data_IF_371736459008
#
_entry.id   IF_371736459008
#
_cell.length_a   1.000
_cell.length_b   1.000
_cell.length_c   1.000
_cell.angle_alpha   90.00
_cell.angle_beta   90.00
_cell.angle_gamma   90.00
#
_symmetry.space_group_name_H-M   'P 1'
#
loop_
_entity.id
_entity.type
_entity.pdbx_description
1 polymer ?
#
# COMPACT_ATOMS: atom_id res chain seq x y z
N UNK A 1 -4.18 -6.29 15.04
CA UNK A 1 -4.84 -5.96 13.87
C UNK A 1 -3.69 -6.13 12.98
N UNK A 2 -3.17 -7.32 12.23
CA UNK A 2 -1.73 -7.30 11.43
C UNK A 2 -2.11 -7.64 9.86
N UNK A 3 -1.80 -6.19 9.44
CA UNK A 3 -0.96 -6.00 7.82
C UNK A 3 0.58 -6.09 7.52
N UNK A 4 0.61 -6.73 7.00
CA UNK A 4 1.96 -6.96 6.70
C UNK A 4 2.63 -6.31 5.45
N UNK A 5 3.37 -5.23 5.10
CA UNK A 5 4.11 -4.79 4.05
C UNK A 5 5.49 -5.29 3.22
N UNK A 6 5.32 -5.41 1.99
CA UNK A 6 6.49 -5.60 1.62
C UNK A 6 6.90 -4.75 0.37
N UNK A 7 8.23 -3.64 0.71
CA UNK A 7 8.57 -2.99 -0.56
C UNK A 7 9.40 -3.50 -1.24
N UNK A 8 8.52 -3.84 -3.13
CA UNK A 8 9.58 -3.92 -4.01
C UNK A 8 9.45 -2.64 -4.67
N UNK A 9 10.69 -2.02 -4.56
CA UNK A 9 10.73 -0.48 -4.85
C UNK A 9 12.02 -1.38 -6.76
N UNK A 10 10.93 -1.56 -7.72
CA UNK A 10 11.64 -1.45 -8.98
C UNK A 10 12.20 -0.06 -9.21
N UNK A 11 13.90 0.04 -9.17
CA UNK A 11 14.44 1.11 -9.39
C UNK A 11 14.13 1.08 -10.61
N UNK A 12 13.34 1.83 -11.31
CA UNK A 12 13.35 2.44 -13.21
C UNK A 12 14.82 2.95 -13.09
N UNK A 13 15.15 2.38 -14.11
CA UNK A 13 16.41 2.74 -14.99
C UNK A 13 15.94 4.25 -15.82
N UNK A 14 15.78 5.39 -15.32
CA UNK A 14 15.75 6.08 -16.18
C UNK A 14 15.99 6.19 -17.55
N UNK A 15 14.79 6.29 -18.50
CA UNK A 15 15.59 5.58 -19.85
C UNK A 15 16.53 7.33 -20.41
N UNK A 16 17.36 6.76 -21.11
CA UNK A 16 18.64 7.64 -21.21
C UNK A 16 18.59 8.98 -21.87
N UNK A 17 18.92 9.88 -21.25
CA UNK A 17 19.67 11.16 -21.94
C UNK A 17 20.14 11.83 -20.58
N UNK A 18 21.34 12.24 -20.80
CA UNK A 18 22.72 12.00 -20.02
C UNK A 18 22.76 13.46 -19.10
N UNK A 19 22.47 12.76 -18.01
CA UNK A 19 23.38 13.59 -16.88
C UNK A 19 22.90 13.14 -16.12
N UNK A 20 23.81 12.54 -14.90
CA UNK A 20 23.83 12.74 -13.29
C UNK A 20 24.80 11.39 -12.93
N UNK A 21 25.93 11.80 -12.80
CA UNK A 21 27.13 11.16 -12.31
C UNK A 21 26.73 10.90 -10.72
N UNK A 22 26.86 9.59 -10.44
CA UNK A 22 26.23 8.62 -9.42
C UNK A 22 27.36 9.04 -8.27
N UNK A 23 27.22 9.77 -7.58
CA UNK A 23 27.73 10.38 -5.61
C UNK A 23 27.48 9.17 -5.21
N UNK A 24 27.84 8.38 -5.43
CA UNK A 24 28.04 7.24 -3.79
C UNK A 24 27.79 7.76 -2.50
N UNK A 25 26.79 7.44 -1.72
CA UNK A 25 26.52 8.25 -0.85
C UNK A 25 27.16 7.39 0.36
N UNK A 26 28.12 7.10 0.53
CA UNK A 26 29.14 6.87 1.70
C UNK A 26 28.57 7.40 2.95
N UNK A 27 28.72 8.42 2.67
CA UNK A 27 28.71 9.27 4.38
C UNK A 27 27.50 8.95 4.96
N UNK A 28 25.88 8.73 4.34
CA UNK A 28 25.00 8.69 5.21
C UNK A 28 24.81 7.12 5.75
N UNK A 29 25.47 6.14 5.61
CA UNK A 29 25.27 4.85 6.47
C UNK A 29 26.24 5.13 7.73
N UNK A 30 27.66 5.61 7.67
CA UNK A 30 27.95 5.97 8.80
C UNK A 30 27.48 6.70 10.50
N UNK A 31 26.54 8.04 9.95
CA UNK A 31 26.12 8.48 10.84
C UNK A 31 24.90 7.43 11.45
N UNK A 32 23.86 6.86 10.53
CA UNK A 32 23.01 5.89 10.83
C UNK A 32 23.27 4.90 12.22
N UNK A 33 24.60 4.26 11.71
CA UNK A 33 24.94 3.13 12.64
C UNK A 33 25.62 4.08 13.78
N UNK A 34 26.10 5.08 14.12
CA UNK A 34 26.42 5.96 15.48
C UNK A 34 25.64 6.01 16.33
N UNK A 35 24.07 6.35 15.91
CA UNK A 35 23.33 7.15 16.19
C UNK A 35 22.33 5.41 17.16
N UNK A 36 22.24 4.22 16.08
CA UNK A 36 21.87 3.12 16.73
C UNK A 36 23.05 2.53 17.73
N UNK A 37 24.70 2.81 17.71
CA UNK A 37 25.17 2.30 18.85
C UNK A 37 24.93 2.84 20.07
N UNK A 38 24.52 4.40 19.64
CA UNK A 38 24.47 5.00 21.14
C UNK A 38 23.18 4.85 21.61
N UNK A 39 21.96 4.58 21.07
CA UNK A 39 21.08 4.01 22.03
C UNK A 39 20.88 2.56 22.43
N UNK A 40 22.08 2.05 22.10
CA UNK A 40 22.15 0.27 22.29
C UNK A 40 22.56 0.45 23.53
N UNK A 41 23.80 1.42 23.50
CA UNK A 41 24.69 1.59 24.54
C UNK A 41 23.75 2.17 25.72
N UNK A 42 22.85 3.23 25.39
CA UNK A 42 22.03 3.84 26.83
C UNK A 42 21.47 2.99 27.39
N UNK A 43 20.18 1.95 26.52
CA UNK A 43 19.54 1.05 26.75
C UNK A 43 20.38 -0.32 27.74
N UNK A 44 21.99 -0.55 27.52
CA UNK A 44 22.82 -1.52 28.32
C UNK A 44 23.03 -1.18 29.61
N UNK A 45 23.06 -0.05 29.42
CA UNK A 45 23.41 0.63 31.20
C UNK A 45 22.08 0.77 31.84
N UNK A 46 20.84 1.23 31.00
CA UNK A 46 19.69 1.37 32.03
C UNK A 46 19.32 -0.13 32.28
N UNK A 47 19.42 -1.41 31.91
CA UNK A 47 19.22 -2.31 31.78
C UNK A 47 20.29 -3.32 33.20
N UNK A 48 21.38 -2.46 33.51
CA UNK A 48 22.25 -2.75 34.61
C UNK A 48 23.31 -3.87 33.49
N UNK A 49 23.29 -4.51 31.88
CA UNK A 49 23.55 -5.07 31.05
C UNK A 49 24.84 -4.80 30.71
N UNK A 50 25.95 -5.82 30.61
CA UNK A 50 27.10 -5.44 29.61
C UNK A 50 26.89 -5.40 28.40
N UNK A 51 28.16 -4.71 27.22
CA UNK A 51 27.78 -4.38 26.00
C UNK A 51 28.30 -5.72 25.59
N UNK A 52 26.76 -6.66 24.63
CA UNK A 52 26.98 -7.78 23.65
C UNK A 52 27.38 -7.51 22.49
N UNK A 53 27.08 -8.09 21.56
CA UNK A 53 27.38 -8.54 20.41
C UNK A 53 26.30 -7.61 19.35
N UNK A 54 26.61 -6.86 18.39
CA UNK A 54 25.95 -5.89 17.93
C UNK A 54 26.10 -6.50 16.41
N UNK A 55 24.60 -7.28 15.76
CA UNK A 55 24.84 -7.91 14.41
C UNK A 55 24.13 -7.01 13.68
N UNK A 56 23.89 -6.35 12.51
CA UNK A 56 23.20 -5.43 12.04
C UNK A 56 22.93 -5.87 10.62
N UNK A 57 21.46 -6.18 10.23
CA UNK A 57 21.59 -6.13 8.91
C UNK A 57 21.82 -5.26 7.78
N UNK A 58 22.64 -5.36 6.57
CA UNK A 58 22.51 -4.07 5.70
C UNK A 58 21.11 -3.84 4.66
N UNK A 59 21.59 -2.51 4.39
CA UNK A 59 20.46 -1.99 3.68
C UNK A 59 20.01 -2.92 2.34
N UNK A 60 21.31 -3.80 1.74
CA UNK A 60 21.13 -4.63 0.66
C UNK A 60 19.71 -5.64 1.03
N UNK A 61 19.55 -6.02 2.66
CA UNK A 61 18.55 -6.77 2.72
C UNK A 61 17.59 -6.57 2.89
N UNK A 62 16.49 -6.74 1.46
CA UNK A 62 15.53 -6.53 1.41
C UNK A 62 14.24 -6.93 2.66
N UNK A 63 13.53 -5.60 3.51
CA UNK A 63 12.81 -5.56 4.38
C UNK A 63 13.49 -5.19 5.49
N UNK A 64 14.65 -5.02 5.70
CA UNK A 64 15.45 -4.24 6.76
C UNK A 64 15.43 -2.61 7.24
N UNK A 65 15.39 -3.08 8.51
CA UNK A 65 15.03 -1.22 8.82
C UNK A 65 16.16 0.27 7.56
N UNK A 66 16.89 -0.47 7.34
CA UNK A 66 17.90 0.31 6.51
C UNK A 66 17.08 -0.09 4.95
N UNK A 67 16.99 -0.59 4.70
CA UNK A 67 16.54 -0.71 3.29
C UNK A 67 15.15 -0.22 3.14
N UNK A 68 14.31 -0.18 4.31
CA UNK A 68 13.15 0.82 4.06
C UNK A 68 13.41 1.92 3.78
N UNK A 69 14.71 2.30 4.84
CA UNK A 69 14.90 3.82 5.74
C UNK A 69 15.30 4.63 3.59
N UNK A 70 16.21 3.76 3.40
CA UNK A 70 16.74 4.02 1.90
C UNK A 70 15.69 4.31 1.13
N UNK A 71 14.80 3.26 0.50
CA UNK A 71 13.53 3.57 -0.15
C UNK A 71 13.04 4.92 0.12
N UNK A 72 12.81 5.12 1.37
CA UNK A 72 11.91 6.10 1.82
C UNK A 72 12.53 7.34 1.48
N UNK A 73 14.29 7.61 1.08
CA UNK A 73 14.87 8.67 1.06
C UNK A 73 14.71 8.94 -0.42
N UNK A 74 15.09 7.71 -1.33
CA UNK A 74 14.87 7.74 -2.49
C UNK A 74 13.22 7.98 -3.34
N UNK A 75 11.91 7.65 -2.68
CA UNK A 75 10.99 8.20 -2.87
C UNK A 75 11.19 9.80 -2.73
N UNK A 76 11.39 10.02 -1.56
CA UNK A 76 11.84 11.84 -1.48
C UNK A 76 12.77 12.14 -2.59
N UNK A 77 13.46 11.73 -2.78
CA UNK A 77 14.43 12.76 -4.14
C UNK A 77 14.12 12.44 -5.09
N UNK A 78 13.13 11.50 -5.56
CA UNK A 78 11.90 11.58 -6.51
C UNK A 78 10.84 12.22 -6.57
N UNK A 79 9.97 12.34 -5.51
CA UNK A 79 9.29 13.53 -5.46
C UNK A 79 10.09 14.96 -5.47
N UNK A 80 10.68 15.03 -5.38
CA UNK A 80 12.10 16.65 -4.85
C UNK A 80 11.75 16.93 -6.09
N UNK A 81 12.60 15.76 -6.92
CA UNK A 81 12.70 15.94 -8.68
C UNK A 81 11.70 16.12 -9.54
N UNK A 82 10.96 15.09 -9.27
CA UNK A 82 9.74 15.23 -10.39
C UNK A 82 8.51 15.59 -10.09
N UNK A 83 7.89 16.43 -8.84
CA UNK A 83 7.21 16.82 -8.30
C UNK A 83 6.43 15.98 -7.78
N UNK A 84 4.88 16.85 -6.92
CA UNK A 84 3.96 15.62 -5.90
C UNK A 84 3.23 15.18 -7.00
N UNK A 85 2.76 14.16 -6.70
CA UNK A 85 1.86 12.83 -7.19
C UNK A 85 0.79 13.93 -7.63
N UNK A 86 -0.24 13.22 -8.66
CA UNK A 86 -1.18 13.67 -9.02
C UNK A 86 -2.48 12.30 -9.08
N UNK A 87 -1.49 10.91 -9.31
CA UNK A 87 -2.63 10.17 -8.75
C UNK A 87 -2.68 9.60 -7.97
N UNK A 88 -3.42 9.03 -7.15
CA UNK A 88 -2.76 7.59 -5.74
C UNK A 88 -4.22 6.55 -6.10
N UNK A 89 -3.35 5.44 -6.29
CA UNK A 89 -4.25 3.98 -6.58
C UNK A 89 -3.89 3.16 -5.64
N UNK A 90 -4.76 2.81 -5.39
CA UNK A 90 -5.08 1.05 -4.90
C UNK A 90 -5.49 0.40 -5.47
N UNK A 91 -4.68 -1.17 -5.49
CA UNK A 91 -5.27 -2.30 -5.95
C UNK A 91 -4.88 -3.35 -5.25
N UNK A 92 -5.64 -4.01 -5.24
CA UNK A 92 -6.08 -5.29 -3.78
C UNK A 92 -6.49 -6.30 -4.55
N UNK A 93 -5.39 -7.26 -4.31
CA UNK A 93 -5.50 -8.95 -5.01
C UNK A 93 -7.38 -9.69 -5.28
N UNK A 94 -7.90 -9.82 -5.97
CA UNK A 94 -8.77 -10.77 -5.90
C UNK A 94 -8.29 -12.26 -5.85
N UNK A 95 -9.08 -12.60 -5.04
CA UNK A 95 -8.71 -14.29 -4.84
C UNK A 95 -9.98 -15.15 -5.63
N UNK A 96 -10.98 -14.61 -6.32
CA UNK A 96 -11.91 -14.97 -7.30
C UNK A 96 -11.54 -15.01 -8.65
N UNK A 97 -9.53 -14.79 -9.11
CA UNK A 97 -9.61 -14.46 -10.92
C UNK A 97 -9.55 -16.00 -11.23
N UNK A 98 -10.23 -15.78 -11.63
CA UNK A 98 -10.08 -17.68 -12.79
C UNK A 98 -8.59 -17.97 -12.81
N UNK A 99 -7.56 -17.46 -12.83
CA UNK A 99 -6.05 -18.03 -12.85
C UNK A 99 -5.79 -18.22 -11.50
N UNK A 100 -6.12 -18.11 -10.32
CA UNK A 100 -6.42 -18.39 -8.92
C UNK A 100 -6.80 -20.16 -9.22
N UNK A 101 -8.23 -19.59 -9.23
CA UNK A 101 -9.58 -20.62 -9.19
C UNK A 101 -9.76 -21.95 -9.77
N UNK A 102 -9.19 -21.68 -11.23
CA UNK A 102 -8.47 -22.53 -12.29
C UNK A 102 -7.21 -24.05 -11.52
N UNK A 103 -6.15 -23.30 -10.91
CA UNK A 103 -5.25 -23.74 -10.19
C UNK A 103 -5.56 -24.15 -9.01
N UNK A 104 -6.31 -24.25 -8.40
CA UNK A 104 -6.35 -24.26 -7.08
C UNK A 104 -7.30 -25.87 -6.83
N UNK A 105 -6.54 -27.48 -6.10
CA UNK A 105 -7.15 -28.79 -5.69
C UNK A 105 -8.73 -28.82 -5.54
N UNK A 106 -9.22 -29.73 -5.41
CA UNK A 106 -10.13 -30.17 -5.02
C UNK A 106 -10.58 -29.70 -3.10
N UNK A 107 -10.89 -28.82 -2.74
CA UNK A 107 -10.86 -28.61 -1.12
C UNK A 107 -10.13 -27.77 -1.07
N UNK A 108 -9.24 -27.11 -1.83
CA UNK A 108 -8.13 -25.77 -1.38
C UNK A 108 -8.90 -24.60 -1.63
N UNK A 109 -8.41 -23.29 -0.83
CA UNK A 109 -9.23 -22.35 -1.31
C UNK A 109 -8.01 -21.37 -1.26
N UNK A 110 -8.28 -20.04 -1.88
CA UNK A 110 -6.86 -18.74 -2.25
C UNK A 110 -5.74 -19.05 -1.20
N UNK A 111 -6.29 -19.08 0.03
CA UNK A 111 -5.71 -18.52 0.94
C UNK A 111 -4.56 -19.78 1.53
N UNK A 112 -4.84 -21.16 1.00
CA UNK A 112 -3.60 -22.29 0.84
C UNK A 112 -2.87 -22.48 0.04
N UNK A 113 -3.00 -21.64 -1.21
CA UNK A 113 -1.76 -21.38 -2.06
C UNK A 113 -1.64 -19.48 -2.53
N UNK A 114 -0.44 -19.20 -0.79
CA UNK A 114 -0.09 -17.86 -1.04
C UNK A 114 1.05 -17.69 -2.17
N UNK A 115 1.41 -18.70 -2.52
CA UNK A 115 2.37 -18.61 -3.90
C UNK A 115 1.19 -18.02 -5.06
N UNK A 116 0.84 -18.74 -5.64
CA UNK A 116 -0.49 -18.58 -6.50
C UNK A 116 -0.99 -17.47 -6.81
N UNK A 117 -1.58 -16.93 -5.31
CA UNK A 117 -2.02 -15.77 -5.36
C UNK A 117 -1.05 -14.40 -5.45
N UNK A 118 0.12 -14.95 -4.72
CA UNK A 118 1.18 -14.02 -5.17
C UNK A 118 1.53 -13.88 -6.62
N UNK A 119 1.35 -14.83 -6.79
CA UNK A 119 2.33 -14.92 -8.48
C UNK A 119 1.09 -14.18 -9.75
N UNK A 120 -0.17 -14.38 -9.33
CA UNK A 120 -0.99 -14.05 -10.33
C UNK A 120 -1.26 -12.33 -10.01
N UNK A 121 -1.38 -11.77 -9.02
CA UNK A 121 -1.15 -10.50 -8.29
C UNK A 121 0.07 -9.84 -8.90
N UNK A 122 1.10 -10.59 -9.15
CA UNK A 122 2.36 -9.81 -9.88
C UNK A 122 2.21 -9.55 -10.73
N UNK A 123 1.60 -10.73 -11.85
CA UNK A 123 1.20 -10.08 -12.90
C UNK A 123 0.05 -9.28 -13.68
N UNK A 124 -0.86 -9.13 -12.71
CA UNK A 124 -1.81 -8.37 -12.83
C UNK A 124 -1.39 -6.70 -12.57
N UNK A 125 -0.51 -6.47 -11.36
CA UNK A 125 0.12 -5.04 -11.16
C UNK A 125 0.82 -5.15 -12.07
N UNK A 126 2.12 -5.90 -13.11
CA UNK A 126 2.95 -5.28 -13.84
C UNK A 126 1.98 -4.91 -15.33
N UNK A 127 0.49 -5.96 -15.79
CA UNK A 127 -0.16 -5.23 -16.63
C UNK A 127 -0.62 -3.72 -16.28
N UNK A 128 -1.54 -3.58 -15.58
CA UNK A 128 -1.73 -2.29 -14.52
C UNK A 128 -1.06 -1.26 -14.77
N UNK A 129 0.54 -1.80 -14.73
CA UNK A 129 1.57 -0.92 -14.83
C UNK A 129 2.04 -0.15 -16.17
N UNK A 130 2.30 -1.44 -16.66
CA UNK A 130 1.87 -1.54 -18.49
C UNK A 130 0.57 -0.60 -19.04
N UNK A 131 -0.60 -0.42 -19.01
CA UNK A 131 -1.43 0.48 -19.12
C UNK A 131 -1.26 1.78 -18.33
N UNK A 132 -0.93 2.36 -17.29
CA UNK A 132 -0.97 3.21 -16.74
C UNK A 132 0.27 3.86 -17.31
N UNK A 133 1.67 3.02 -17.56
CA UNK A 133 2.93 4.14 -18.14
C UNK A 133 2.69 4.05 -19.81
N UNK A 134 2.66 2.92 -20.14
CA UNK A 134 2.75 2.61 -21.90
C UNK A 134 1.62 2.87 -22.36
N UNK A 135 0.89 2.00 -22.20
CA UNK A 135 -0.78 2.65 -22.70
C UNK A 135 -1.17 4.15 -22.11
N UNK A 136 -0.68 4.51 -21.91
CA UNK A 136 -1.38 6.60 -21.08
C UNK A 136 -2.45 6.39 -20.90
N UNK A 137 -2.92 5.62 -19.85
CA UNK A 137 -4.45 5.66 -19.80
C UNK A 137 -4.71 6.65 -18.76
N UNK A 138 -4.05 7.48 -18.04
CA UNK A 138 -4.20 8.27 -17.49
C UNK A 138 -3.46 9.89 -18.22
N UNK A 139 -3.10 9.49 -19.65
CA UNK A 139 -1.72 10.32 -20.23
C UNK A 139 -0.28 9.75 -19.81
N UNK A 140 0.56 11.02 -20.16
CA UNK A 140 2.00 10.60 -20.02
C UNK A 140 2.14 10.37 -18.96
N UNK A 141 3.12 9.50 -18.14
CA UNK A 141 3.31 9.33 -17.05
C UNK A 141 5.23 9.86 -17.21
N UNK A 142 5.77 10.68 -15.73
CA UNK A 142 6.93 10.96 -15.49
C UNK A 142 7.41 10.07 -14.99
N UNK A 143 6.46 9.64 -13.84
CA UNK A 143 7.23 8.32 -12.89
C UNK A 143 6.17 8.04 -12.34
N UNK A 144 6.46 6.45 -11.51
CA UNK A 144 5.34 6.05 -10.55
C UNK A 144 6.56 5.26 -9.38
N UNK A 145 5.62 5.34 -8.07
CA UNK A 145 6.09 4.65 -6.86
C UNK A 145 5.01 3.72 -6.27
N UNK A 146 5.11 2.46 -6.21
CA UNK A 146 4.61 1.63 -5.06
C UNK A 146 4.91 0.57 -4.37
N UNK A 147 4.24 0.29 -3.03
CA UNK A 147 4.60 -0.36 -2.29
C UNK A 147 3.13 -1.74 -2.28
N UNK A 148 3.86 -2.75 -1.71
CA UNK A 148 3.29 -3.53 -1.48
C UNK A 148 3.14 -3.91 -0.78
N UNK A 149 1.04 -4.02 0.33
CA UNK A 149 1.12 -4.74 1.61
C UNK A 149 0.25 -5.81 1.33
N UNK A 150 0.69 -6.64 2.10
CA UNK A 150 -0.41 -7.71 2.61
C UNK A 150 -0.83 -7.54 3.78
N UNK A 151 -2.82 -7.23 3.18
CA UNK A 151 -3.64 -7.02 4.20
C UNK A 151 -4.11 -8.34 4.66
N UNK A 152 -4.92 -8.06 5.54
CA UNK A 152 -5.94 -9.38 6.36
C UNK A 152 -5.64 -10.78 5.64
N UNK A 153 -5.67 -11.89 5.86
CA UNK A 153 -5.30 -13.71 5.52
C UNK A 153 -4.44 -13.13 4.28
N UNK A 154 -3.40 -12.22 3.97
CA UNK A 154 -2.06 -12.52 3.04
C UNK A 154 -2.43 -12.03 1.40
N UNK A 155 -3.23 -11.40 1.55
CA UNK A 155 -3.65 -11.06 0.29
C UNK A 155 -2.95 -9.29 0.18
N UNK A 156 -2.38 -9.98 -1.29
CA UNK A 156 -1.59 -8.16 -1.76
C UNK A 156 -2.02 -7.12 -2.13
N UNK A 157 -1.78 -6.49 -1.70
CA UNK A 157 -2.11 -4.98 -2.29
C UNK A 157 -1.60 -3.84 -2.74
N UNK A 158 -1.39 -3.14 -3.72
CA UNK A 158 -0.65 -2.31 -4.16
C UNK A 158 -0.99 -0.55 -3.58
N UNK A 159 -0.14 0.03 -3.09
CA UNK A 159 -0.39 1.14 -3.11
C UNK A 159 0.67 1.95 -3.92
N UNK A 160 0.01 3.06 -5.10
CA UNK A 160 0.71 3.45 -6.09
C UNK A 160 0.64 5.13 -6.54
N UNK A 161 1.47 5.47 -6.41
CA UNK A 161 1.74 7.24 -6.90
C UNK A 161 1.99 7.16 -8.10
N UNK A 162 1.34 7.93 -9.05
CA UNK A 162 2.09 8.56 -10.39
C UNK A 162 1.96 10.05 -10.34
N UNK A 163 2.83 10.33 -10.50
CA UNK A 163 3.42 11.60 -11.06
C UNK A 163 3.27 11.98 -12.89
N UNK A 164 2.02 12.42 -13.26
CA UNK A 164 1.66 12.77 -14.98
C UNK A 164 2.97 14.08 -15.37
N UNK A 165 3.37 14.04 -16.82
CA UNK A 165 3.57 15.49 -17.62
C UNK A 165 2.67 16.44 -17.46
N UNK A 166 2.95 17.48 -17.37
CA UNK A 166 2.26 18.80 -17.22
C UNK A 166 1.14 18.92 -18.13
N UNK A 167 1.15 17.92 -19.19
CA UNK A 167 0.21 18.31 -20.28
C UNK A 167 -1.44 17.28 -19.74
N UNK A 168 -1.02 16.48 -19.32
CA UNK A 168 -1.23 15.18 -18.67
C UNK A 168 -2.09 15.61 -17.91
N UNK A 169 -1.83 16.26 -16.64
CA UNK A 169 -2.42 16.63 -15.49
C UNK A 169 -4.44 17.20 -15.34
N UNK A 170 -4.72 16.20 -14.63
CA UNK A 170 -6.27 16.76 -14.72
C UNK A 170 -6.45 17.98 -13.74
N UNK A 171 -6.66 18.80 -14.46
CA UNK A 171 -6.83 20.00 -14.13
C UNK A 171 -8.06 20.45 -13.91
N UNK A 172 -9.27 19.96 -14.08
CA UNK A 172 -10.84 20.52 -14.18
C UNK A 172 -11.22 19.17 -14.27
N UNK A 173 -12.63 19.94 -13.30
CA UNK A 173 -13.65 18.68 -13.01
C UNK A 173 -13.54 17.51 -13.84
N UNK A 174 -14.15 18.42 -15.24
CA UNK A 174 -14.43 17.25 -16.61
C UNK A 174 -13.32 16.37 -16.99
N UNK A 175 -11.66 16.74 -16.33
CA UNK A 175 -10.73 16.37 -16.42
C UNK A 175 -10.34 14.85 -16.11
N UNK A 176 -11.38 14.88 -14.64
CA UNK A 176 -10.89 13.90 -13.73
C UNK A 176 -12.07 12.95 -14.00
N UNK A 177 -13.42 13.76 -14.29
CA UNK A 177 -14.96 12.69 -14.47
C UNK A 177 -14.53 11.85 -15.89
N UNK A 178 -13.87 12.01 -16.66
CA UNK A 178 -13.25 11.15 -17.59
C UNK A 178 -12.31 9.76 -17.12
N UNK A 179 -12.03 9.52 -16.39
CA UNK A 179 -11.45 8.64 -15.65
C UNK A 179 -11.71 8.04 -13.93
N UNK A 180 -12.63 8.95 -13.63
CA UNK A 180 -13.00 8.74 -12.51
C UNK A 180 -14.39 9.01 -12.31
N UNK A 181 -14.98 7.65 -11.61
CA UNK A 181 -16.61 7.66 -10.93
C UNK A 181 -16.50 7.16 -9.49
N UNK A 182 -17.47 7.71 -8.80
CA UNK A 182 -17.74 7.30 -8.14
C UNK A 182 -19.47 6.74 -7.91
N UNK A 183 -19.76 6.30 -9.08
CA UNK A 183 -21.23 6.39 -8.76
C UNK A 183 -21.11 4.92 -9.36
N UNK A 184 -23.02 4.03 -9.30
CA UNK A 184 -22.95 3.33 -9.56
C UNK A 184 -23.98 2.89 -10.93
N UNK A 185 -22.84 2.41 -11.69
CA UNK A 185 -24.04 2.82 -13.64
C UNK A 185 -25.63 1.86 -13.16
N UNK A 186 -25.52 2.55 -14.20
CA UNK A 186 -27.34 2.11 -14.76
C UNK A 186 -26.98 0.49 -14.87
N UNK A 187 -28.33 -0.43 -14.27
CA UNK A 187 -28.17 -1.60 -14.50
C UNK A 187 -28.37 -1.92 -15.62
N UNK A 188 -29.39 -1.07 -16.43
CA UNK A 188 -29.95 -1.47 -17.89
C UNK A 188 -29.02 -1.37 -18.83
N UNK A 189 -28.18 -0.34 -18.76
CA UNK A 189 -27.40 0.02 -19.74
C UNK A 189 -26.21 -0.05 -19.73
N UNK A 190 -25.73 -0.54 -18.48
CA UNK A 190 -24.21 -1.62 -18.28
C UNK A 190 -24.06 -1.99 -17.32
N UNK A 191 -24.88 -3.43 -17.00
CA UNK A 191 -25.61 -4.64 -16.23
C UNK A 191 -24.05 -5.26 -15.63
N UNK A 192 -23.01 -4.97 -16.55
CA UNK A 192 -21.66 -6.00 -16.02
C UNK A 192 -20.79 -5.08 -15.31
N UNK A 193 -20.74 -3.41 -15.56
CA UNK A 193 -20.22 -2.83 -14.60
C UNK A 193 -20.68 -2.75 -13.11
N UNK A 194 -22.14 -2.51 -13.59
CA UNK A 194 -23.15 -2.10 -12.51
C UNK A 194 -22.85 -3.41 -11.33
N UNK A 195 -22.99 -4.79 -11.42
CA UNK A 195 -22.55 -5.75 -10.96
C UNK A 195 -21.52 -5.80 -10.05
N UNK A 196 -20.06 -5.25 -11.54
CA UNK A 196 -18.91 -4.90 -10.80
C UNK A 196 -18.35 -4.22 -9.53
N UNK A 197 -18.82 -3.04 -9.77
CA UNK A 197 -19.66 -1.82 -9.11
C UNK A 197 -19.82 -2.66 -7.40
N UNK A 198 -20.93 -2.87 -7.67
CA UNK A 198 -21.71 -3.67 -6.40
C UNK A 198 -21.12 -3.79 -5.84
N UNK A 199 -20.18 -4.96 -6.73
CA UNK A 199 -19.40 -6.03 -5.65
C UNK A 199 -18.33 -5.69 -5.21
N UNK A 200 -17.36 -4.78 -5.92
CA UNK A 200 -16.03 -3.96 -5.44
C UNK A 200 -15.54 -3.11 -4.96
N UNK A 201 -16.67 -2.31 -5.24
CA UNK A 201 -16.49 -0.59 -5.31
C UNK A 201 -17.24 0.07 -4.30
N UNK A 202 -18.18 -0.91 -3.78
CA UNK A 202 -18.69 -0.46 -2.09
C UNK A 202 -18.38 -0.39 -1.24
N UNK A 203 -18.10 0.68 -0.24
CA UNK A 203 -17.83 0.78 1.43
C UNK A 203 -18.85 0.35 1.93
N UNK A 204 -18.47 -0.89 2.52
CA UNK A 204 -19.12 -1.47 3.26
C UNK A 204 -20.32 -0.92 4.69
N UNK A 205 -21.04 -1.16 5.11
CA UNK A 205 -21.78 -0.98 6.01
C UNK A 205 -20.66 -0.05 7.43
N UNK A 206 -21.02 0.73 7.97
CA UNK A 206 -20.46 1.59 9.03
C UNK A 206 -21.52 2.46 9.53
N UNK A 207 -20.83 2.97 10.09
CA UNK A 207 -21.55 4.46 11.12
C UNK A 207 -22.00 3.45 11.91
N UNK A 208 -23.38 4.56 12.51
CA UNK A 208 -24.76 4.27 13.00
C UNK A 208 -24.97 2.54 12.31
N UNK A 209 -25.33 2.25 11.42
CA UNK A 209 -25.57 0.63 11.30
C UNK A 209 -24.62 -0.31 11.53
N UNK A 210 -23.58 0.25 11.50
CA UNK A 210 -22.26 -0.67 11.95
C UNK A 210 -21.43 -0.34 12.64
N UNK A 211 -21.04 0.03 14.44
CA UNK A 211 -20.12 0.62 14.91
C UNK A 211 -18.64 -0.25 15.12
N UNK A 212 -19.21 -1.11 15.06
CA UNK A 212 -17.56 -2.25 14.57
C UNK A 212 -17.15 -2.92 13.44
N UNK A 213 -17.47 -1.82 12.73
CA UNK A 213 -16.77 -2.03 10.83
C UNK A 213 -14.91 -1.50 11.43
N UNK A 214 -14.52 -2.47 10.89
CA UNK A 214 -12.91 -1.61 11.03
C UNK A 214 -12.36 -0.42 10.60
N UNK A 215 -13.19 0.22 9.95
CA UNK A 215 -13.29 2.19 9.63
C UNK A 215 -13.44 3.13 10.08
N UNK A 216 -14.28 2.41 12.04
CA UNK A 216 -14.88 3.32 12.60
C UNK A 216 -13.57 3.69 13.74
N UNK A 217 -13.46 4.69 13.73
CA UNK A 217 -12.58 5.68 15.23
C UNK A 217 -13.23 6.30 15.39
N UNK A 218 -13.50 6.67 17.05
CA UNK A 218 -14.35 7.57 17.48
C UNK A 218 -15.87 8.05 17.07
N UNK A 219 -16.43 6.77 17.02
CA UNK A 219 -17.76 6.84 16.34
C UNK A 219 -17.91 7.44 15.01
N UNK A 220 -17.09 7.69 14.25
CA UNK A 220 -16.82 8.38 12.66
C UNK A 220 -16.16 7.17 11.85
N UNK A 221 -16.54 7.30 10.67
CA UNK A 221 -15.84 5.97 9.77
C UNK A 221 -14.43 7.45 9.27
N UNK A 222 -13.48 6.60 9.57
CA UNK A 222 -12.14 7.32 9.14
C UNK A 222 -11.84 7.61 7.50
N UNK A 223 -12.78 6.81 6.50
CA UNK A 223 -13.09 7.40 5.14
C UNK A 223 -13.93 8.54 4.81
N UNK A 224 -15.35 8.96 5.81
CA UNK A 224 -16.22 9.34 5.91
C UNK A 224 -16.75 9.15 4.99
N UNK A 225 -17.42 8.04 5.04
CA UNK A 225 -18.41 7.22 4.49
C UNK A 225 -19.91 7.30 5.46
N UNK A 226 -20.82 7.37 5.12
CA UNK A 226 -21.23 8.23 3.60
C UNK A 226 -21.24 9.50 3.01
N UNK A 227 -20.41 9.30 1.96
CA UNK A 227 -20.03 10.82 1.47
C UNK A 227 -21.24 11.86 1.05
N UNK A 228 -20.81 13.04 1.02
CA UNK A 228 -22.31 13.99 0.12
C UNK A 228 -22.14 13.88 -1.17
N UNK A 229 -23.65 13.61 -1.31
CA UNK A 229 -24.32 13.79 -2.66
C UNK A 229 -23.54 15.35 -3.86
N UNK A 230 -23.14 15.37 -4.98
CA UNK A 230 -22.57 16.22 -5.91
C UNK A 230 -23.11 16.16 -6.90
N UNK A 231 -23.12 17.36 -7.82
CA UNK A 231 -23.42 16.89 -9.58
C UNK A 231 -22.08 16.95 -9.91
N UNK A 232 -21.40 18.00 -9.75
CA UNK A 232 -19.81 18.03 -10.33
C UNK A 232 -18.44 17.84 -8.78
N UNK A 233 -17.60 17.09 -9.83
CA UNK A 233 -16.10 17.30 -9.11
C UNK A 233 -15.70 18.79 -8.74
N UNK A 234 -15.30 18.77 -7.17
CA UNK A 234 -14.95 19.85 -6.66
C UNK A 234 -12.96 19.68 -6.48
N UNK A 235 -12.14 20.70 -6.62
CA UNK A 235 -11.15 20.25 -5.92
C UNK A 235 -10.88 20.16 -4.49
N UNK A 236 -10.40 19.90 -3.43
CA UNK A 236 -10.47 19.71 -2.11
C UNK A 236 -9.14 20.35 -1.50
N UNK A 237 -9.59 21.42 -1.73
CA UNK A 237 -7.97 22.15 -0.49
C UNK A 237 -7.46 21.52 0.49
N UNK A 238 -8.17 20.47 1.25
CA UNK A 238 -7.06 20.08 2.80
C UNK A 238 -7.35 18.36 1.92
N UNK A 239 -7.19 18.03 0.55
CA UNK A 239 -6.69 16.58 0.50
C UNK A 239 -7.15 15.86 -1.20
N UNK A 240 -7.84 15.00 -1.40
CA UNK A 240 -8.29 14.38 -2.92
C UNK A 240 -9.54 15.10 -2.75
N UNK A 241 -10.16 15.29 -4.20
CA UNK A 241 -11.03 16.10 -4.81
C UNK A 241 -12.28 15.21 -4.30
N UNK A 242 -13.46 16.10 -4.34
CA UNK A 242 -14.94 15.88 -3.76
C UNK A 242 -15.41 15.48 -5.31
N UNK A 243 -15.42 13.92 -5.47
CA UNK A 243 -15.64 13.76 -6.96
C UNK A 243 -17.38 13.89 -7.20
N UNK A 244 -18.23 14.05 -8.47
CA UNK A 244 -18.99 13.93 -8.74
C UNK A 244 -19.88 12.82 -8.40
N UNK A 245 -20.95 12.58 -7.39
CA UNK A 245 -22.03 11.59 -6.80
C UNK A 245 -23.11 12.31 -7.10
N UNK A 246 -23.89 12.01 -8.19
CA UNK A 246 -24.87 12.68 -8.36
C UNK A 246 -26.23 11.51 -6.99
N UNK A 247 -27.03 12.41 -6.66
CA UNK A 247 -28.13 11.53 -6.81
C UNK A 247 -29.20 11.46 -7.84
N UNK A 248 -28.84 10.55 -8.81
CA UNK A 248 -29.62 10.03 -9.85
C UNK A 248 -30.91 8.88 -9.45
N UNK A 249 -31.39 8.68 -8.20
CA UNK A 249 -32.27 7.54 -7.67
C UNK A 249 -31.82 6.01 -8.02
N UNK A 250 -30.55 6.15 -8.03
CA UNK A 250 -29.70 4.77 -8.60
C UNK A 250 -29.68 3.93 -7.00
N UNK A 251 -30.11 2.34 -6.63
CA UNK A 251 -29.82 1.92 -5.61
C UNK A 251 -29.63 0.37 -5.80
N UNK A 252 -28.42 0.08 -5.55
CA UNK A 252 -28.11 -1.33 -5.36
C UNK A 252 -28.41 -2.13 -3.82
N UNK A 253 -28.77 -3.25 -4.54
CA UNK A 253 -29.01 -4.14 -3.05
C UNK A 253 -27.43 -4.69 -2.67
N UNK A 254 -26.85 -4.86 -2.05
CA UNK A 254 -25.45 -5.39 -1.45
C UNK A 254 -25.86 -6.18 -0.07
N UNK A 255 -25.82 -7.38 -0.36
CA UNK A 255 -26.47 -8.37 0.80
C UNK A 255 -27.50 -8.00 1.15
N UNK A 256 -28.02 -7.59 2.09
CA UNK A 256 -28.91 -7.12 3.45
C UNK A 256 -29.46 -5.52 3.38
N UNK A 257 -28.64 -4.89 2.96
CA UNK A 257 -28.41 -3.41 2.80
C UNK A 257 -28.83 -2.72 1.37
N UNK A 258 -29.62 -1.71 1.24
CA UNK A 258 -29.80 -0.42 -0.11
C UNK A 258 -28.59 0.28 0.07
N UNK A 259 -28.16 0.34 -0.59
CA UNK A 259 -26.90 1.60 -0.84
C UNK A 259 -26.82 2.37 -2.65
N UNK A 260 -26.91 3.33 -2.27
CA UNK A 260 -26.55 4.52 -3.39
C UNK A 260 -25.57 4.79 -3.42
N UNK A 261 -25.48 6.30 -4.44
CA UNK A 261 -23.48 6.89 -4.54
C UNK A 261 -22.92 6.90 -3.87
N UNK A 262 -23.34 7.62 -2.46
CA UNK A 262 -22.91 7.74 -1.37
C UNK A 262 -22.02 6.94 -0.61
N UNK A 263 -22.16 5.10 -1.40
CA UNK A 263 -21.27 4.38 -0.31
C UNK A 263 -20.30 4.05 -1.65
N UNK A 264 -19.96 4.72 -2.98
CA UNK A 264 -19.29 4.22 -3.83
C UNK A 264 -17.79 4.69 -3.49
N UNK A 265 -16.69 3.89 -3.65
CA UNK A 265 -15.10 3.95 -3.61
C UNK A 265 -15.04 4.49 -4.78
N UNK A 266 -14.11 5.30 -4.76
CA UNK A 266 -13.89 6.28 -6.42
C UNK A 266 -12.81 5.06 -6.96
N UNK A 267 -13.47 5.33 -8.70
CA UNK A 267 -12.55 4.16 -9.73
C UNK A 267 -12.85 4.61 -10.64
N UNK A 268 -11.95 3.65 -12.04
CA UNK A 268 -11.68 3.80 -13.12
C UNK A 268 -12.60 3.12 -14.12
N UNK A 269 -13.66 2.90 -14.46
CA UNK A 269 -14.80 2.07 -15.19
C UNK A 269 -13.84 0.85 -16.23
N UNK A 270 -13.14 1.19 -16.58
CA UNK A 270 -12.18 0.40 -17.56
C UNK A 270 -10.92 -0.11 -17.05
N UNK A 271 -10.65 0.29 -15.84
CA UNK A 271 -9.98 -0.52 -15.02
C UNK A 271 -10.25 -1.44 -14.32
N UNK A 272 -11.60 -1.28 -13.33
CA UNK A 272 -12.42 -2.65 -12.84
C UNK A 272 -12.78 -3.56 -14.09
N UNK A 273 -13.08 -3.27 -14.81
CA UNK A 273 -14.12 -4.11 -15.42
C UNK A 273 -12.53 -4.86 -16.26
N UNK A 274 -11.48 -4.25 -16.68
CA UNK A 274 -9.92 -5.07 -16.71
C UNK A 274 -9.79 -5.97 -16.29
N UNK A 275 -9.78 -5.70 -14.88
CA UNK A 275 -8.88 -6.24 -14.10
C UNK A 275 -9.51 -7.16 -12.63
N UNK A 276 -11.20 -7.01 -13.22
CA UNK A 276 -12.16 -7.52 -11.93
C UNK A 276 -11.33 -7.52 -10.63
N UNK A 277 -11.19 -6.30 -9.85
CA UNK A 277 -10.56 -6.02 -9.08
C UNK A 277 -11.16 -5.28 -7.94
N UNK A 278 -10.98 -4.73 -6.31
CA UNK A 278 -11.11 -3.55 -5.77
C UNK A 278 -9.72 -2.36 -6.32
N UNK A 279 -10.41 -1.90 -6.99
CA UNK A 279 -9.16 -0.46 -7.65
C UNK A 279 -9.51 0.55 -6.86
N UNK A 280 -8.95 1.64 -6.23
CA UNK A 280 -9.55 3.25 -5.91
C UNK A 280 -8.46 3.70 -6.87
N UNK A 281 -9.51 4.80 -7.34
CA UNK A 281 -8.15 5.77 -7.79
C UNK A 281 -8.74 7.37 -7.33
N UNK A 282 -7.87 7.76 -6.62
CA UNK A 282 -7.74 9.40 -6.22
C UNK A 282 -7.04 10.56 -6.88
N UNK A 283 -7.25 11.50 -7.48
CA UNK A 283 -6.49 12.40 -7.76
C UNK A 283 -5.93 13.19 -6.51
N UNK A 284 -4.78 13.40 -6.54
CA UNK A 284 -4.04 13.84 -5.64
C UNK A 284 -4.02 15.91 -5.78
N UNK A 285 -4.65 16.37 -4.55
CA UNK A 285 -4.47 18.04 -5.05
C UNK A 285 -3.69 18.30 -3.81
N UNK A 286 -3.02 17.73 -2.97
CA UNK A 286 -1.86 17.83 -1.97
C UNK A 286 -0.75 16.90 -1.93
N UNK A 287 0.03 17.05 -0.90
CA UNK A 287 1.19 16.39 -0.56
C UNK A 287 1.04 15.10 0.37
N UNK A 288 -0.45 15.61 1.03
CA UNK A 288 -1.05 14.82 2.12
C UNK A 288 -0.94 12.80 1.73
N UNK A 289 -1.38 13.05 0.15
CA UNK A 289 -1.12 11.21 -0.73
C UNK A 289 0.85 10.54 -0.45
N UNK A 290 1.55 11.53 -0.69
CA UNK A 290 2.66 11.20 0.04
C UNK A 290 3.12 10.95 0.89
N UNK A 291 2.72 11.91 2.20
CA UNK A 291 2.66 11.32 3.69
C UNK A 291 1.83 10.19 3.60
N UNK A 292 0.81 9.50 2.95
CA UNK A 292 0.13 8.92 3.21
C UNK A 292 0.93 7.37 2.67
N UNK A 293 1.11 7.45 1.70
CA UNK A 293 2.32 6.32 1.01
C UNK A 293 3.77 6.41 1.41
N UNK A 294 3.84 7.06 2.34
CA UNK A 294 5.17 7.29 3.24
C UNK A 294 4.94 5.79 4.40
N UNK A 295 3.62 6.61 5.01
CA UNK A 295 2.72 5.75 6.24
C UNK A 295 3.39 4.01 5.72
N UNK A 296 3.07 3.42 4.51
CA UNK A 296 3.26 2.48 4.16
C UNK A 296 4.50 2.00 3.73
N UNK A 297 5.63 3.05 3.03
CA UNK A 297 6.67 2.62 3.69
C UNK A 297 7.38 2.56 4.60
N UNK A 298 7.03 3.02 5.65
CA UNK A 298 7.55 3.26 7.16
C UNK A 298 7.30 1.88 8.57
N UNK A 299 5.87 1.58 7.45
CA UNK A 299 5.01 0.54 8.25
C UNK A 299 5.70 -0.83 8.04
N UNK A 300 6.68 -1.26 8.55
CA UNK A 300 7.41 -2.31 8.64
C UNK A 300 6.19 -3.78 8.65
N UNK A 301 6.81 -5.27 8.92
CA UNK A 301 5.53 -6.13 8.66
C UNK A 301 5.41 -5.78 9.89
N UNK A 302 4.03 -6.51 10.46
CA UNK A 302 3.51 -6.88 12.03
C UNK A 302 4.63 -7.57 12.33
N UNK A 303 5.52 -8.07 13.52
CA UNK A 303 6.13 -8.50 14.14
C UNK A 303 5.81 -8.81 15.04
N UNK A 304 5.70 -9.94 15.78
CA UNK A 304 5.83 -10.48 17.01
C UNK A 304 7.23 -11.15 17.20
N UNK A 305 7.41 -9.91 18.53
CA UNK A 305 9.01 -10.37 18.93
C UNK A 305 9.27 -11.33 19.79
N UNK A 306 9.33 -12.86 19.83
CA UNK A 306 9.63 -13.64 21.23
C UNK A 306 11.48 -13.51 21.44
N UNK A 307 11.47 -13.10 22.13
CA UNK A 307 12.96 -13.03 23.38
C UNK A 307 12.91 -14.45 23.57
N UNK A 308 13.87 -15.54 23.24
CA UNK A 308 14.51 -16.59 23.93
C UNK A 308 15.35 -16.34 24.78
N UNK A 309 15.49 -15.41 26.23
CA UNK A 309 16.04 -15.71 26.91
C UNK A 309 17.04 -16.96 27.36
N UNK A 310 17.95 -17.10 27.13
CA UNK A 310 18.28 -18.51 27.40
C UNK A 310 19.69 -17.49 28.59
N UNK A 311 19.66 -18.43 29.81
CA UNK A 311 20.14 -18.01 30.48
C UNK A 311 21.57 -19.05 31.01
N UNK A 312 22.87 -18.98 30.66
CA UNK A 312 23.77 -19.49 30.86
C UNK A 312 24.27 -19.05 32.07
N UNK A 313 24.40 -20.67 32.96
CA UNK A 313 25.02 -20.23 34.29
C UNK A 313 26.21 -20.29 34.05
N UNK A 314 27.21 -19.16 34.38
CA UNK A 314 28.75 -19.48 34.64
C UNK A 314 29.08 -18.90 35.93
N UNK A 315 29.27 -19.43 36.84
CA UNK A 315 29.19 -19.49 38.20
C UNK A 315 28.31 -19.15 39.23
N UNK A 316 28.32 -18.30 40.13
CA UNK A 316 27.72 -17.66 41.31
C UNK A 316 26.93 -15.96 40.49
N UNK A 317 27.08 -15.69 39.64
CA UNK A 317 26.91 -14.65 39.17
C UNK A 317 26.16 -14.34 37.83
N UNK A 318 24.61 -13.94 37.39
CA UNK A 318 24.16 -13.90 36.73
C UNK A 318 24.68 -12.71 35.75
N UNK A 319 25.25 -12.28 34.70
CA UNK A 319 25.37 -11.81 33.98
C UNK A 319 24.30 -11.39 32.39
N UNK A 320 23.88 -10.61 32.98
CA UNK A 320 22.57 -10.12 31.91
C UNK A 320 23.48 -9.64 30.52
N UNK A 321 23.73 -9.90 29.37
CA UNK A 321 24.45 -9.28 28.27
C UNK A 321 23.33 -8.45 27.36
N UNK A 322 23.48 -7.29 26.98
CA UNK A 322 22.53 -7.42 26.02
C UNK A 322 22.86 -7.33 24.29
N UNK A 323 22.61 -8.72 24.10
CA UNK A 323 22.95 -9.20 22.81
C UNK A 323 21.90 -8.32 21.37
N UNK A 324 22.02 -7.76 20.55
CA UNK A 324 21.07 -7.46 19.63
C UNK A 324 21.80 -7.75 18.14
N UNK A 325 21.28 -9.13 17.71
CA UNK A 325 21.23 -9.50 16.57
C UNK A 325 20.41 -9.64 15.12
N UNK A 326 20.09 -8.78 14.74
CA UNK A 326 19.44 -8.57 13.57
C UNK A 326 19.15 -9.63 13.00
N UNK A 327 20.06 -10.64 12.62
CA UNK A 327 19.94 -12.14 11.90
C UNK A 327 19.52 -12.61 12.53
N UNK A 328 19.94 -12.94 13.80
CA UNK A 328 19.00 -13.98 14.56
C UNK A 328 17.67 -13.56 15.11
N UNK A 329 17.70 -12.35 15.16
CA UNK A 329 16.48 -11.96 15.06
C UNK A 329 15.11 -12.09 13.52
N UNK A 330 15.87 -11.94 12.79
CA UNK A 330 15.33 -12.04 11.41
C UNK A 330 14.84 -13.56 11.53
N UNK A 331 15.57 -14.51 11.85
CA UNK A 331 15.71 -15.93 11.84
C UNK A 331 14.53 -16.36 12.34
N UNK A 332 14.48 -16.09 13.79
CA UNK A 332 13.85 -16.50 15.24
C UNK A 332 12.50 -15.91 15.08
N UNK A 333 12.35 -14.67 14.37
CA UNK A 333 10.82 -14.55 13.91
C UNK A 333 11.00 -14.64 12.41
N UNK A 334 11.11 -15.57 11.40
CA UNK A 334 11.14 -15.37 10.51
C UNK A 334 9.31 -16.72 10.21
N UNK A 335 8.36 -15.99 9.90
CA UNK A 335 6.96 -16.75 9.64
C UNK A 335 7.30 -16.43 7.98
N UNK A 336 7.66 -17.65 7.59
CA UNK A 336 6.96 -17.98 6.12
C UNK A 336 5.92 -17.69 5.42
N UNK A 337 5.65 -16.58 4.84
CA UNK A 337 4.16 -15.90 4.52
C UNK A 337 4.36 -15.77 2.75
N UNK A 338 3.10 -15.42 2.81
CA UNK A 338 2.72 -15.20 1.41
C UNK A 338 3.74 -13.73 0.65
N UNK A 339 4.01 -12.68 1.55
CA UNK A 339 5.16 -12.12 1.57
C UNK A 339 6.64 -12.49 1.32
N UNK A 340 7.05 -13.62 1.19
CA UNK A 340 7.92 -14.54 0.71
C UNK A 340 7.98 -14.73 -0.40
N UNK A 341 6.99 -15.10 -0.56
CA UNK A 341 6.80 -15.83 -2.28
C UNK A 341 6.62 -15.17 -3.62
N UNK A 342 7.18 -13.96 -3.54
CA UNK A 342 6.94 -12.97 -4.54
C UNK A 342 8.13 -12.73 -5.05
#
# INVERSE_FOLDING_TARGET
MYSSSILWMHTLKLSKTPCISSTKSEDSSSRTYKGLLGHLASEAVIQGSGPGRIIILPSSFQGSPRAMQQNYQDAMGIVRKCGKPDLFITFTCNPRWKQIEEQLFPGQTPSDRPDLIARVFKLKLKQLIDDIVRNHKFGRTVTHLFVIEFQKRGLPHCHMLIILVNESKPRDSNSVDRFVSSEIPDADQNPQLHETVKSLMIHGSCGVPNKNSPCMEDGKCTKEFPKECRNETAPNKDGYSRYRRRDNGVIAKVGKYEVDNRRVVAYTPHLLMKYDVHINVEVCATVKSIKYLFKYVYKGHDCANVKLELSVKDGATFVKTLEWDEIKGHLDARYVGAPDAV
#
